data_IF_755724704008
#
_entry.id   IF_755724704008
#
_cell.length_a   1.000
_cell.length_b   1.000
_cell.length_c   1.000
_cell.angle_alpha   90.00
_cell.angle_beta   90.00
_cell.angle_gamma   90.00
#
_symmetry.space_group_name_H-M   'P 1'
#
loop_
_entity.id
_entity.type
_entity.pdbx_description
1 polymer ?
#
# COMPACT_ATOMS: atom_id res chain seq x y z
N UNK A 1 -11.74 -10.80 -11.18
CA UNK A 1 -12.09 -9.30 -11.02
C UNK A 1 -12.25 -8.77 -10.52
N UNK A 2 -11.25 -7.57 -9.36
CA UNK A 2 -11.26 -7.32 -7.92
C UNK A 2 -11.88 -6.17 -7.48
N UNK A 3 -12.91 -5.82 -8.17
CA UNK A 3 -13.56 -4.41 -8.10
C UNK A 3 -13.57 -4.21 -6.89
N UNK A 4 -14.28 -5.01 -5.65
CA UNK A 4 -15.17 -4.45 -4.68
C UNK A 4 -13.73 -4.59 -3.81
N UNK A 5 -12.58 -4.98 -3.95
CA UNK A 5 -11.45 -4.74 -2.84
C UNK A 5 -10.79 -3.74 -2.53
N UNK A 6 -10.59 -3.32 -1.43
CA UNK A 6 -10.43 -2.31 -0.52
C UNK A 6 -9.05 -1.95 -0.36
N UNK A 7 -8.47 -1.33 -0.70
CA UNK A 7 -7.41 -0.45 -0.72
C UNK A 7 -7.09 0.78 0.32
N UNK A 8 -5.85 0.58 1.16
CA UNK A 8 -5.61 1.38 2.07
C UNK A 8 -4.23 2.36 1.64
N UNK A 9 -4.39 3.34 1.04
CA UNK A 9 -3.28 4.71 0.94
C UNK A 9 -2.93 5.00 2.11
N UNK A 10 -1.30 4.97 2.12
CA UNK A 10 -0.48 5.50 3.48
C UNK A 10 0.23 6.41 2.90
N UNK A 11 0.12 7.74 3.28
CA UNK A 11 0.81 8.86 2.41
C UNK A 11 0.86 9.99 3.25
N UNK A 12 1.86 10.56 3.42
CA UNK A 12 1.38 12.18 4.00
C UNK A 12 1.38 13.46 2.81
N UNK A 13 1.91 12.84 1.64
CA UNK A 13 1.60 13.82 0.81
C UNK A 13 0.17 14.10 0.17
N UNK A 14 -0.34 14.96 0.77
CA UNK A 14 -2.27 14.80 0.28
C UNK A 14 -2.65 14.69 -1.01
N UNK A 15 -1.73 15.58 -1.99
CA UNK A 15 -1.69 15.68 -3.47
C UNK A 15 -1.09 14.16 -3.99
N UNK A 16 -0.58 13.13 -3.46
CA UNK A 16 -0.33 11.90 -4.22
C UNK A 16 -1.32 10.99 -3.46
N UNK A 17 -1.87 10.76 -2.24
CA UNK A 17 -2.87 10.41 -1.71
C UNK A 17 -3.85 10.78 -2.49
N UNK A 18 -4.51 11.65 -2.76
CA UNK A 18 -5.84 12.21 -3.58
C UNK A 18 -5.57 11.91 -4.82
N UNK A 19 -4.57 11.53 -5.70
CA UNK A 19 -4.38 11.29 -7.13
C UNK A 19 -4.40 9.97 -7.27
N UNK A 20 -3.85 9.25 -6.09
CA UNK A 20 -3.93 7.21 -6.07
C UNK A 20 -5.63 7.44 -6.18
N UNK A 21 -6.20 7.87 -5.13
CA UNK A 21 -7.92 7.24 -4.86
C UNK A 21 -8.57 8.11 -5.87
N UNK A 22 -7.99 9.01 -6.50
CA UNK A 22 -9.01 8.99 -7.36
C UNK A 22 -9.24 8.11 -8.31
N UNK A 23 -8.05 7.90 -8.84
CA UNK A 23 -7.53 6.71 -9.98
C UNK A 23 -8.21 5.57 -9.67
N UNK A 24 -7.70 5.05 -8.41
CA UNK A 24 -8.21 3.96 -7.95
C UNK A 24 -9.82 3.70 -8.07
N UNK A 25 -10.27 4.81 -7.64
CA UNK A 25 -12.05 4.81 -7.49
C UNK A 25 -12.26 4.24 -8.92
N UNK A 26 -11.90 5.26 -9.44
CA UNK A 26 -12.30 5.10 -11.29
C UNK A 26 -12.05 3.87 -11.40
N UNK A 27 -11.44 3.18 -11.13
CA UNK A 27 -11.05 1.59 -11.52
C UNK A 27 -12.32 0.35 -10.90
N UNK A 28 -13.30 1.19 -9.73
CA UNK A 28 -13.40 0.45 -9.17
C UNK A 28 -13.28 -0.29 -7.84
N UNK A 29 -12.08 0.26 -7.24
CA UNK A 29 -11.44 -0.15 -6.29
C UNK A 29 -11.89 0.89 -4.70
N UNK A 30 -12.36 0.55 -3.88
CA UNK A 30 -12.81 0.96 -2.59
C UNK A 30 -11.25 1.48 -2.17
N UNK A 31 -11.35 2.90 -1.92
CA UNK A 31 -10.00 3.45 -1.30
C UNK A 31 -10.09 4.06 0.12
N UNK A 32 -9.02 3.72 1.24
CA UNK A 32 -9.01 4.59 2.73
C UNK A 32 -7.78 5.50 2.28
N UNK A 33 -7.58 6.18 2.27
CA UNK A 33 -6.02 7.44 2.26
C UNK A 33 -6.17 8.15 3.89
N UNK A 34 -5.25 7.76 4.13
CA UNK A 34 -4.42 7.92 5.51
C UNK A 34 -3.63 8.83 6.16
N UNK A 35 -2.75 9.82 6.51
CA UNK A 35 -1.42 10.37 6.55
C UNK A 35 -0.96 10.26 7.56
N UNK A 36 -1.48 9.01 8.75
CA UNK A 36 -1.18 8.67 9.75
C UNK A 36 -1.11 7.28 10.18
N UNK A 37 0.26 7.03 10.38
CA UNK A 37 -0.20 4.94 10.63
C UNK A 37 -1.09 4.87 11.73
N UNK A 38 -1.43 5.63 12.69
CA UNK A 38 -1.99 5.33 13.88
C UNK A 38 -3.32 4.98 13.41
N UNK A 39 -3.83 6.09 12.38
CA UNK A 39 -5.05 5.58 11.82
C UNK A 39 -5.02 4.73 11.18
N UNK A 40 -4.13 4.61 10.58
CA UNK A 40 -4.02 3.25 9.09
C UNK A 40 -4.22 1.83 9.99
N UNK A 41 -3.88 1.80 11.41
CA UNK A 41 -3.73 0.61 12.24
C UNK A 41 -5.47 0.44 12.50
N UNK A 42 -6.14 1.41 12.78
CA UNK A 42 -7.69 1.06 13.20
C UNK A 42 -8.23 1.02 11.89
N UNK A 43 -7.64 1.51 10.92
CA UNK A 43 -8.43 1.11 9.92
C UNK A 43 -8.30 -0.49 9.51
N UNK A 44 -7.26 -1.59 9.30
CA UNK A 44 -6.53 -2.77 9.59
C UNK A 44 -7.40 -3.34 10.90
N UNK A 45 -7.58 -2.88 12.14
CA UNK A 45 -8.18 -3.51 12.83
C UNK A 45 -9.90 -3.84 12.72
N UNK A 46 -10.24 -3.01 11.62
CA UNK A 46 -11.64 -3.16 11.43
C UNK A 46 -11.76 -4.02 10.10
N UNK A 47 -10.80 -4.64 9.51
CA UNK A 47 -10.84 -5.37 8.66
C UNK A 47 -11.29 -4.76 7.55
N UNK A 48 -10.96 -5.85 6.20
CA UNK A 48 -11.58 -5.45 4.85
C UNK A 48 -10.35 -4.92 3.88
N UNK A 49 -9.42 -4.88 4.43
CA UNK A 49 -8.30 -4.15 3.60
C UNK A 49 -7.89 -5.37 3.18
N UNK A 50 -7.92 -5.07 1.64
CA UNK A 50 -7.10 -6.07 0.98
C UNK A 50 -5.85 -5.74 0.11
N UNK A 51 -5.10 -4.85 0.34
CA UNK A 51 -3.90 -4.29 -0.31
C UNK A 51 -3.81 -2.87 0.31
N UNK A 52 -2.48 -2.57 0.82
CA UNK A 52 -1.72 -1.37 1.42
C UNK A 52 -1.02 -1.12 0.20
N UNK A 53 -0.78 0.19 -0.28
CA UNK A 53 0.22 1.05 -0.50
C UNK A 53 0.78 2.03 0.46
N UNK A 54 2.18 2.31 0.57
CA UNK A 54 2.78 2.85 1.11
C UNK A 54 4.10 3.55 1.38
N UNK A 55 3.75 4.95 1.39
CA UNK A 55 4.91 5.98 1.16
C UNK A 55 6.31 5.21 2.21
N UNK A 56 7.63 4.90 1.71
CA UNK A 56 8.71 4.66 2.71
C UNK A 56 8.85 6.07 3.89
N UNK A 57 8.68 7.20 3.69
CA UNK A 57 8.51 7.68 4.58
C UNK A 57 7.31 8.73 4.71
N UNK A 58 6.90 8.33 5.84
CA UNK A 58 5.40 9.12 6.95
C UNK A 58 5.71 10.13 7.82
N UNK A 59 4.95 10.90 8.44
CA UNK A 59 5.16 11.65 9.23
C UNK A 59 5.52 11.09 10.43
N UNK A 60 6.42 11.40 11.32
CA UNK A 60 7.08 10.77 12.21
C UNK A 60 7.08 9.31 12.29
N UNK A 61 7.36 8.72 10.98
CA UNK A 61 7.15 7.01 11.25
C UNK A 61 7.80 6.71 9.75
N UNK A 62 8.66 5.61 10.08
CA UNK A 62 9.82 4.77 9.02
C UNK A 62 8.67 4.00 8.13
N UNK A 63 8.33 4.08 6.98
CA UNK A 63 6.97 2.84 6.44
C UNK A 63 7.95 1.59 6.89
N UNK A 64 8.96 1.19 6.66
CA UNK A 64 9.75 -0.40 6.53
C UNK A 64 9.33 -0.29 7.71
N UNK A 65 9.85 0.35 8.77
CA UNK A 65 9.24 -0.08 10.04
C UNK A 65 7.98 -1.07 9.85
N UNK A 66 7.46 -0.02 9.94
CA UNK A 66 5.68 -0.42 9.66
C UNK A 66 5.32 -1.77 8.87
N UNK A 67 6.37 -1.92 7.87
CA UNK A 67 5.92 -3.15 7.36
C UNK A 67 6.07 -4.36 7.89
N UNK A 68 7.50 -4.16 8.58
CA UNK A 68 7.86 -5.21 9.32
C UNK A 68 6.80 -5.81 10.37
N UNK A 69 6.18 -4.80 10.97
CA UNK A 69 5.20 -4.87 12.19
C UNK A 69 3.70 -5.56 11.30
N UNK A 70 3.71 -5.21 10.35
CA UNK A 70 2.80 -5.47 9.05
C UNK A 70 2.81 -7.56 9.09
N UNK A 71 3.55 -7.59 8.41
CA UNK A 71 3.98 -8.75 8.05
C UNK A 71 4.53 -9.74 9.20
N UNK A 72 4.82 -9.09 10.61
CA UNK A 72 4.97 -9.89 11.58
C UNK A 72 3.62 -10.36 12.57
N UNK A 73 2.71 -9.79 12.11
CA UNK A 73 1.13 -9.81 12.40
C UNK A 73 0.43 -10.59 11.69
N UNK A 74 -0.19 -11.88 12.64
CA UNK A 74 -1.18 -12.76 11.73
C UNK A 74 -2.21 -12.23 11.11
N UNK A 75 -2.51 -11.24 12.18
CA UNK A 75 -3.90 -10.59 11.51
C UNK A 75 -4.08 -9.66 10.30
N UNK A 76 -2.58 -9.41 9.61
CA UNK A 76 -2.45 -8.66 8.91
C UNK A 76 -1.12 -8.85 7.86
N UNK A 77 -0.66 -9.95 8.03
CA UNK A 77 0.91 -10.35 7.43
C UNK A 77 0.04 -11.06 6.19
N UNK A 78 -1.20 -11.61 5.58
CA UNK A 78 -1.36 -12.14 4.38
C UNK A 78 -1.99 -10.81 3.46
N UNK A 79 -1.92 -9.55 4.03
CA UNK A 79 -1.80 -8.34 3.05
C UNK A 79 -0.98 -8.12 2.31
N UNK A 80 -1.28 -7.59 0.91
CA UNK A 80 0.07 -7.20 0.08
C UNK A 80 -0.01 -5.88 0.29
N UNK A 81 1.54 -5.85 0.30
CA UNK A 81 1.76 -4.24 0.26
C UNK A 81 3.07 -3.95 -0.58
N UNK A 82 2.51 -2.48 -1.29
CA UNK A 82 3.45 -1.86 -2.17
C UNK A 82 3.84 -0.67 -1.18
N UNK A 83 5.24 -0.85 -1.66
CA UNK A 83 5.89 0.75 -0.94
C UNK A 83 6.27 1.35 -2.02
N UNK A 84 6.28 3.07 -1.80
CA UNK A 84 6.62 3.58 -3.01
C UNK A 84 7.58 4.64 -1.78
N UNK A 85 8.91 5.16 -3.03
CA UNK A 85 9.63 5.85 -2.44
C UNK A 85 10.61 6.77 -4.06
N UNK A 86 11.03 7.78 -3.56
CA UNK A 86 11.71 8.66 -4.82
C UNK A 86 13.36 8.32 -3.92
N UNK A 87 13.49 7.43 -3.26
CA UNK A 87 15.15 7.13 -2.48
C UNK A 87 15.79 6.39 -3.29
N UNK A 88 16.99 6.64 -4.39
CA UNK A 88 17.49 5.74 -5.04
C UNK A 88 17.60 3.79 -5.03
N UNK A 89 17.83 3.96 -3.55
CA UNK A 89 18.23 2.59 -2.59
C UNK A 89 17.41 2.45 -2.04
N UNK A 90 16.03 2.62 -2.47
CA UNK A 90 14.54 2.04 -1.19
C UNK A 90 14.46 0.56 -1.57
N UNK A 91 14.15 0.72 -3.00
CA UNK A 91 13.58 -0.88 -3.98
C UNK A 91 14.64 -2.11 -2.85
N UNK A 92 15.51 -2.44 -2.22
CA UNK A 92 16.00 -3.50 -1.68
C UNK A 92 15.49 -3.17 0.16
N UNK A 93 15.53 -2.04 0.47
CA UNK A 93 15.13 -1.71 2.11
C UNK A 93 13.84 -2.39 2.31
N UNK A 94 13.03 -1.99 0.87
CA UNK A 94 11.12 -1.95 1.06
C UNK A 94 11.23 -3.48 1.17
N UNK A 95 11.95 -4.30 0.20
CA UNK A 95 11.50 -5.46 -0.14
C UNK A 95 12.38 -6.43 0.94
N UNK A 96 13.08 -6.58 1.90
CA UNK A 96 13.82 -6.79 2.75
C UNK A 96 12.43 -6.51 4.22
N UNK A 97 11.89 -5.86 4.08
CA UNK A 97 10.83 -4.90 4.87
C UNK A 97 9.81 -6.16 5.20
N UNK A 98 9.86 -6.55 3.80
CA UNK A 98 8.60 -7.93 3.40
C UNK A 98 7.32 -7.41 2.64
N UNK A 99 8.11 -6.22 1.93
CA UNK A 99 7.10 -5.85 0.92
C UNK A 99 7.18 -6.67 -0.43
N UNK A 100 5.71 -6.71 -0.90
CA UNK A 100 5.83 -7.59 -2.06
C UNK A 100 5.73 -6.60 -3.25
N UNK A 101 5.54 -5.71 -3.51
CA UNK A 101 6.27 -4.71 -3.98
C UNK A 101 6.76 -3.36 -4.13
N UNK A 102 7.67 -3.08 -4.99
CA UNK A 102 7.96 -1.51 -5.02
C UNK A 102 7.80 -0.22 -5.75
N UNK A 103 7.41 0.65 -5.71
CA UNK A 103 7.01 1.60 -6.90
C UNK A 103 8.20 2.86 -6.79
N UNK A 104 8.96 3.21 -7.49
CA UNK A 104 10.19 4.49 -7.76
C UNK A 104 9.23 5.54 -7.89
N UNK A 105 9.07 6.56 -7.17
CA UNK A 105 8.77 7.90 -7.74
C UNK A 105 9.86 8.47 -8.72
N UNK A 106 9.07 9.74 -9.83
CA UNK A 106 7.57 9.79 -9.95
C UNK A 106 7.55 8.26 -10.69
N UNK A 107 5.94 8.00 -10.40
CA UNK A 107 5.35 6.67 -11.01
C UNK A 107 4.21 6.97 -11.86
N UNK A 108 4.37 5.48 -12.85
CA UNK A 108 3.34 5.68 -14.14
C UNK A 108 2.12 4.81 -12.86
N UNK A 109 1.22 5.34 -13.14
CA UNK A 109 -0.24 5.04 -13.01
C UNK A 109 -0.71 3.42 -13.70
N UNK A 110 -0.44 3.22 -14.51
CA UNK A 110 -0.41 1.99 -15.46
C UNK A 110 0.51 0.74 -15.04
N UNK A 111 1.44 1.13 -14.21
CA UNK A 111 2.30 0.54 -13.87
C UNK A 111 1.78 -0.17 -12.16
N UNK A 112 1.35 0.74 -11.02
CA UNK A 112 0.75 0.94 -9.70
C UNK A 112 -0.25 -0.27 -10.26
N UNK A 113 -1.17 0.23 -11.71
CA UNK A 113 -2.55 -0.48 -11.60
C UNK A 113 -2.33 -2.08 -11.59
N UNK A 114 -0.96 -1.96 -12.48
CA UNK A 114 -0.97 -3.60 -13.09
C UNK A 114 -0.04 -4.27 -12.15
N UNK A 115 0.37 -3.40 -11.18
CA UNK A 115 0.76 -4.37 -9.75
C UNK A 115 -0.17 -4.78 -8.78
N UNK A 116 -1.12 -3.99 -8.81
CA UNK A 116 -2.16 -4.40 -7.55
C UNK A 116 -3.14 -5.08 -8.03
N UNK A 117 -3.52 -5.17 -9.13
CA UNK A 117 -4.27 -6.52 -10.07
C UNK A 117 -3.28 -7.57 -10.31
N UNK A 118 -2.03 -7.63 -10.13
CA UNK A 118 -1.07 -8.80 -10.20
C UNK A 118 -1.14 -9.86 -8.66
N UNK A 119 -1.16 -8.42 -7.63
CA UNK A 119 -0.97 -8.70 -6.12
C UNK A 119 -2.64 -9.62 -5.40
N UNK A 120 -3.41 -8.87 -5.94
CA UNK A 120 -4.84 -9.05 -5.45
C UNK A 120 -5.21 -10.30 -6.58
N UNK A 121 -5.14 -10.83 -7.51
CA UNK A 121 -5.12 -12.11 -7.90
C UNK A 121 -4.12 -12.97 -7.18
N UNK A 122 -2.89 -12.88 -7.30
CA UNK A 122 -2.39 -13.52 -6.18
C UNK A 122 -3.22 -14.25 -4.73
N UNK A 123 -3.20 -12.95 -4.50
CA UNK A 123 -4.17 -13.19 -3.12
C UNK A 123 -5.28 -14.26 -3.09
N UNK A 124 -5.86 -13.77 -4.14
CA UNK A 124 -7.17 -14.84 -4.57
C UNK A 124 -6.95 -16.47 -5.25
N UNK A 125 -5.75 -16.65 -5.37
CA UNK A 125 -5.42 -18.09 -5.61
C UNK A 125 -4.88 -18.95 -4.76
N UNK A 126 -4.74 -18.35 -3.54
CA UNK A 126 -4.37 -18.93 -2.14
C UNK A 126 -5.06 -19.82 -1.56
#
# INVERSE_FOLDING_TARGET
MNKNARILVLDDDPDIGTMIKMMLEYKGYGVIVSDRADLAQQALNTGGVDLIIMDMLLSGVNGTDLCIDLKKNPSTSHIPVIMISAHPNAKEICLQAGADEFISKPFDMNDILSKIERLLNEALSQ
#
